data_IF_918105447300
#
_entry.id   IF_918105447300
#
_cell.length_a   1.000
_cell.length_b   1.000
_cell.length_c   1.000
_cell.angle_alpha   90.00
_cell.angle_beta   90.00
_cell.angle_gamma   90.00
#
_symmetry.space_group_name_H-M   'P 1'
#
loop_
_entity.id
_entity.type
_entity.pdbx_description
1 polymer ?
#
# COMPACT_ATOMS: atom_id res chain seq x y z
N UNK A 1 2.33 -14.12 -27.82
CA UNK A 1 2.65 -13.47 -26.90
C UNK A 1 2.51 -11.99 -28.30
N UNK A 2 2.57 -11.50 -29.70
CA UNK A 2 2.93 -10.50 -30.23
C UNK A 2 1.39 -9.51 -30.24
N UNK A 3 0.76 -10.97 -30.14
CA UNK A 3 -0.99 -10.09 -30.47
C UNK A 3 -1.91 -9.41 -29.26
N UNK A 4 -1.49 -9.27 -28.22
CA UNK A 4 -1.92 -8.61 -26.87
C UNK A 4 -0.86 -7.53 -27.00
N UNK A 5 0.03 -7.46 -26.97
CA UNK A 5 0.76 -6.03 -27.13
C UNK A 5 0.51 -4.98 -28.39
N UNK A 6 0.66 -5.56 -29.99
CA UNK A 6 -0.23 -5.26 -30.74
C UNK A 6 -1.37 -4.07 -30.33
N UNK A 7 -2.50 -5.19 -29.65
CA UNK A 7 -3.68 -4.33 -29.60
C UNK A 7 -3.53 -3.19 -28.65
N UNK A 8 -2.69 -3.19 -27.42
CA UNK A 8 -2.85 -2.27 -26.52
C UNK A 8 -2.04 -1.04 -27.50
N UNK A 9 -0.75 -1.05 -28.34
CA UNK A 9 -0.23 -0.48 -28.72
C UNK A 9 -1.30 0.50 -30.42
N UNK A 10 -2.27 -0.43 -30.87
CA UNK A 10 -3.16 -0.13 -31.68
C UNK A 10 -4.03 1.20 -30.84
N UNK A 11 -4.69 0.47 -29.75
CA UNK A 11 -5.51 1.19 -28.81
C UNK A 11 -4.97 2.38 -28.90
N UNK A 12 -4.02 2.53 -28.39
CA UNK A 12 -3.00 3.79 -27.98
C UNK A 12 -2.91 4.97 -28.83
N UNK A 13 -2.56 3.97 -30.72
CA UNK A 13 -2.21 4.95 -31.24
C UNK A 13 -3.69 5.23 -31.97
N UNK A 14 -4.75 4.37 -32.09
CA UNK A 14 -6.38 4.90 -32.23
C UNK A 14 -6.78 6.42 -31.13
N UNK A 15 -6.28 6.39 -30.05
CA UNK A 15 -6.69 7.52 -29.44
C UNK A 15 -5.90 8.90 -29.15
N UNK A 16 -4.55 8.16 -29.58
CA UNK A 16 -3.66 9.12 -30.12
C UNK A 16 -4.39 10.46 -30.87
N UNK A 17 -5.15 10.57 -31.97
CA UNK A 17 -5.64 11.74 -32.82
C UNK A 17 -6.89 11.95 -32.28
N UNK A 18 -7.68 11.17 -31.85
CA UNK A 18 -9.07 11.61 -30.70
C UNK A 18 -8.22 12.69 -29.73
N UNK A 19 -7.08 12.48 -29.06
CA UNK A 19 -6.49 13.03 -27.92
C UNK A 19 -6.45 14.98 -28.61
N UNK A 20 -5.59 14.41 -30.01
CA UNK A 20 -5.15 15.99 -30.53
C UNK A 20 -6.11 16.60 -31.05
N UNK A 21 -7.20 16.11 -31.53
CA UNK A 21 -8.32 16.68 -31.59
C UNK A 21 -9.72 16.87 -31.13
N UNK A 22 -8.97 16.85 -29.88
CA UNK A 22 -10.07 17.69 -28.44
C UNK A 22 -11.32 16.78 -28.75
N UNK A 23 -12.03 15.70 -29.42
CA UNK A 23 -12.82 14.96 -29.09
C UNK A 23 -12.60 14.30 -28.22
N UNK A 24 -12.12 13.85 -27.22
CA UNK A 24 -12.24 13.07 -26.30
C UNK A 24 -13.02 14.12 -25.26
N UNK A 25 -12.63 15.26 -24.93
CA UNK A 25 -13.25 16.33 -24.50
C UNK A 25 -15.38 16.34 -24.36
N UNK A 26 -16.00 16.03 -25.72
CA UNK A 26 -17.06 16.04 -26.42
C UNK A 26 -17.34 14.63 -25.82
N UNK A 27 -16.33 13.47 -25.93
CA UNK A 27 -17.60 12.31 -25.36
C UNK A 27 -17.56 12.54 -24.10
N UNK A 28 -16.50 13.11 -22.94
CA UNK A 28 -16.83 13.41 -21.69
C UNK A 28 -18.02 13.82 -21.33
N UNK A 29 -18.35 14.85 -22.43
CA UNK A 29 -19.29 15.96 -21.86
C UNK A 29 -20.94 14.89 -22.13
N UNK A 30 -20.84 14.26 -23.10
CA UNK A 30 -22.04 13.10 -23.73
C UNK A 30 -22.60 11.69 -22.59
N UNK A 31 -21.03 11.65 -21.88
CA UNK A 31 -21.37 10.50 -20.76
C UNK A 31 -21.66 10.79 -19.71
N UNK A 32 -22.80 10.39 -19.00
CA UNK A 32 -22.81 10.84 -18.00
C UNK A 32 -22.35 10.24 -16.62
N UNK A 33 -21.99 11.48 -16.41
CA UNK A 33 -20.38 11.60 -14.71
C UNK A 33 -21.27 10.21 -13.71
N UNK A 34 -22.75 10.26 -13.52
CA UNK A 34 -23.42 9.05 -13.14
C UNK A 34 -23.02 7.83 -13.23
N UNK A 35 -23.34 7.50 -14.61
CA UNK A 35 -22.66 6.26 -14.82
C UNK A 35 -21.44 5.39 -15.18
N UNK A 36 -20.67 6.53 -15.19
CA UNK A 36 -19.19 6.43 -14.78
C UNK A 36 -18.51 5.37 -13.28
N UNK A 37 -19.01 6.28 -12.31
CA UNK A 37 -19.36 5.97 -11.01
C UNK A 37 -19.31 4.36 -10.70
N UNK A 38 -20.65 3.56 -11.00
CA UNK A 38 -21.06 2.17 -10.84
C UNK A 38 -19.67 1.42 -11.66
N UNK A 39 -19.74 1.44 -12.68
CA UNK A 39 -18.62 0.94 -13.88
C UNK A 39 -17.31 1.03 -13.22
N UNK A 40 -16.56 1.61 -12.25
CA UNK A 40 -15.63 1.74 -11.91
C UNK A 40 -15.42 1.08 -11.00
N UNK A 41 -16.17 0.79 -9.64
CA UNK A 41 -16.46 0.44 -8.94
C UNK A 41 -16.73 -1.14 -8.96
N UNK A 42 -17.41 -1.47 -10.20
CA UNK A 42 -17.47 -2.81 -10.47
C UNK A 42 -16.00 -3.70 -10.79
N UNK A 43 -15.34 -2.76 -11.84
CA UNK A 43 -14.03 -3.13 -12.02
C UNK A 43 -13.35 -2.74 -11.43
N UNK A 44 -13.47 -2.32 -10.00
CA UNK A 44 -12.08 -2.52 -8.85
C UNK A 44 -12.19 -3.93 -8.12
N UNK A 45 -13.77 -4.21 -8.14
CA UNK A 45 -13.79 -5.36 -7.35
C UNK A 45 -13.43 -6.66 -7.74
N UNK A 46 -14.11 -6.59 -9.49
CA UNK A 46 -13.52 -7.89 -9.81
C UNK A 46 -12.18 -7.71 -9.84
N UNK A 47 -10.91 -6.85 -10.37
CA UNK A 47 -9.60 -6.49 -10.00
C UNK A 47 -9.61 -7.16 -8.64
N UNK A 48 -9.75 -6.82 -7.59
CA UNK A 48 -9.45 -7.36 -6.27
C UNK A 48 -9.87 -8.42 -5.78
N UNK A 49 -10.85 -9.30 -6.77
CA UNK A 49 -11.13 -10.57 -6.99
C UNK A 49 -10.30 -11.20 -7.54
N UNK A 50 -9.66 -11.09 -8.34
CA UNK A 50 -8.66 -11.92 -9.28
C UNK A 50 -7.57 -11.79 -8.63
N UNK A 51 -6.86 -10.76 -8.03
CA UNK A 51 -5.57 -10.90 -7.36
C UNK A 51 -5.84 -11.11 -5.98
N UNK A 52 -6.80 -11.37 -5.40
CA UNK A 52 -6.87 -12.56 -3.73
C UNK A 52 -6.89 -14.18 -4.65
N UNK A 53 -7.66 -13.89 -5.98
CA UNK A 53 -7.64 -15.79 -5.72
C UNK A 53 -6.36 -16.14 -6.36
N UNK A 54 -5.25 -15.20 -7.25
CA UNK A 54 -3.97 -15.53 -6.91
C UNK A 54 -3.13 -15.65 -5.96
N UNK A 55 -3.62 -14.71 -4.74
CA UNK A 55 -3.10 -14.76 -3.92
C UNK A 55 -2.66 -15.65 -2.17
N UNK A 56 -2.17 -16.07 -2.33
CA UNK A 56 -1.78 -16.88 -0.77
C UNK A 56 -2.84 -16.45 0.14
N UNK A 57 -3.63 -16.93 1.01
CA UNK A 57 -4.31 -15.82 2.07
C UNK A 57 -3.17 -15.64 3.59
N UNK A 58 -2.00 -16.01 3.20
CA UNK A 58 -1.53 -15.28 4.21
C UNK A 58 -0.64 -13.81 3.91
N UNK A 59 -1.14 -13.36 2.41
CA UNK A 59 -0.77 -12.17 2.85
C UNK A 59 -2.11 -11.26 2.44
N UNK A 60 -3.18 -11.19 2.41
CA UNK A 60 -4.26 -10.75 2.58
C UNK A 60 -3.87 -9.40 3.99
N UNK A 61 -3.40 -9.49 4.95
CA UNK A 61 -3.58 -8.49 5.61
C UNK A 61 -1.85 -7.82 4.85
N UNK A 62 -1.57 -7.82 3.80
CA UNK A 62 -0.88 -7.07 3.01
C UNK A 62 -1.29 -5.97 2.24
N UNK A 63 -2.51 -7.03 1.05
CA UNK A 63 -3.31 -6.45 0.28
C UNK A 63 -4.16 -5.31 1.10
N UNK A 64 -4.84 -5.72 1.93
CA UNK A 64 -5.29 -4.70 2.65
C UNK A 64 -4.65 -3.79 3.01
N UNK A 65 -3.64 -3.42 3.90
CA UNK A 65 -2.85 -2.57 4.21
C UNK A 65 -2.36 -1.81 3.02
N UNK A 66 -2.25 -2.43 1.70
CA UNK A 66 -1.77 -1.14 0.88
C UNK A 66 -2.99 -0.33 0.33
N UNK A 67 -4.86 -1.43 0.19
CA UNK A 67 -5.44 -0.40 -0.23
C UNK A 67 -5.73 0.96 0.69
N UNK A 68 -5.11 0.77 1.98
CA UNK A 68 -5.81 1.69 3.07
C UNK A 68 -5.30 3.35 2.60
N UNK A 69 -3.67 3.48 1.75
CA UNK A 69 -3.31 4.41 1.53
C UNK A 69 -3.96 5.08 0.36
N UNK A 70 -4.83 4.53 -0.37
CA UNK A 70 -5.34 4.95 -1.48
C UNK A 70 -6.99 5.56 -0.82
N UNK A 71 -7.45 4.32 0.21
CA UNK A 71 -8.69 5.23 0.99
C UNK A 71 -8.42 6.30 1.79
N UNK A 72 -7.05 6.27 2.22
CA UNK A 72 -6.74 8.12 2.47
C UNK A 72 -7.01 9.66 2.12
N UNK A 73 -6.59 9.13 0.25
CA UNK A 73 -6.00 10.21 -0.19
C UNK A 73 -7.75 10.17 -0.92
N UNK A 74 -8.51 9.61 -1.28
CA UNK A 74 -10.10 9.68 -1.39
C UNK A 74 -10.40 9.93 -0.30
N UNK A 75 -10.11 9.80 1.21
CA UNK A 75 -11.19 10.56 2.74
C UNK A 75 -10.63 12.00 2.75
N UNK A 76 -9.17 12.05 2.85
CA UNK A 76 -8.56 13.67 2.21
C UNK A 76 -9.39 14.49 1.46
N UNK A 77 -9.49 13.96 -0.22
CA UNK A 77 -10.23 15.12 -0.86
C UNK A 77 -11.02 15.46 -0.59
N UNK A 78 -12.31 14.12 -0.31
CA UNK A 78 -13.85 14.28 0.38
C UNK A 78 -13.71 15.25 1.29
N UNK A 79 -12.82 15.73 2.42
CA UNK A 79 -13.27 16.68 3.41
C UNK A 79 -12.91 17.49 2.88
N UNK A 80 -11.62 18.26 2.47
CA UNK A 80 -11.14 18.94 1.54
C UNK A 80 -12.74 19.75 0.28
N UNK A 81 -13.04 18.89 -0.11
CA UNK A 81 -14.28 19.29 -1.03
C UNK A 81 -15.28 19.38 -0.06
N UNK A 82 -15.55 18.74 0.53
CA UNK A 82 -17.01 19.21 1.69
C UNK A 82 -16.78 20.40 2.72
N UNK A 83 -15.67 20.46 2.82
CA UNK A 83 -15.57 22.10 4.06
C UNK A 83 -15.75 22.78 2.50
N UNK A 84 -14.96 22.69 1.29
CA UNK A 84 -14.47 23.85 0.57
C UNK A 84 -16.21 24.51 0.22
N UNK A 85 -17.19 23.46 -0.23
CA UNK A 85 -18.57 23.41 -0.49
C UNK A 85 -19.47 24.53 0.58
N UNK A 86 -19.28 23.76 2.01
CA UNK A 86 -19.91 23.95 2.97
C UNK A 86 -19.33 25.48 3.15
N UNK A 87 -18.10 26.17 3.02
CA UNK A 87 -17.93 27.17 3.47
C UNK A 87 -18.10 28.25 1.86
N UNK A 88 -18.56 27.65 0.71
CA UNK A 88 -18.81 28.90 -0.27
C UNK A 88 -20.34 28.76 -0.25
N UNK A 89 -21.36 27.78 0.83
CA UNK A 89 -22.64 28.32 0.82
C UNK A 89 -22.80 29.65 1.81
N UNK A 90 -21.94 29.81 2.77
CA UNK A 90 -21.67 30.85 3.68
C UNK A 90 -21.63 32.17 3.69
N UNK A 91 -20.68 32.42 2.69
CA UNK A 91 -19.75 33.78 2.39
C UNK A 91 -20.37 35.01 1.08
N UNK A 92 -20.74 35.86 2.06
CA UNK A 92 -21.17 37.15 0.95
C UNK A 92 -19.74 37.45 0.40
N UNK A 93 -19.70 38.20 -0.55
CA UNK A 93 -19.14 38.26 -1.99
C UNK A 93 -17.49 38.89 -1.70
N UNK A 94 -17.38 39.25 -0.24
CA UNK A 94 -16.16 40.29 -0.17
C UNK A 94 -15.42 39.77 1.23
N UNK A 95 -15.08 38.53 1.76
CA UNK A 95 -13.98 37.81 2.72
C UNK A 95 -13.49 36.61 2.03
N UNK A 96 -12.44 37.16 1.97
CA UNK A 96 -11.01 36.65 1.44
C UNK A 96 -10.38 35.80 2.73
N UNK A 97 -10.92 34.32 2.81
CA UNK A 97 -10.37 33.54 4.08
C UNK A 97 -8.75 33.31 3.19
N UNK A 98 -8.15 32.73 4.04
CA UNK A 98 -6.93 32.44 4.16
C UNK A 98 -7.17 30.41 3.84
N UNK A 99 -5.69 30.16 2.94
CA UNK A 99 -6.10 29.01 2.40
C UNK A 99 -6.10 27.62 2.98
N UNK A 100 -5.91 28.00 4.66
CA UNK A 100 -5.36 27.22 5.81
C UNK A 100 -6.59 26.85 6.51
N UNK A 101 -7.57 26.64 6.20
CA UNK A 101 -8.91 25.89 6.34
C UNK A 101 -8.72 24.39 6.78
N UNK A 102 -7.34 23.90 6.81
CA UNK A 102 -7.04 22.50 7.52
C UNK A 102 -6.10 22.54 8.71
N UNK A 103 -6.16 24.19 9.29
CA UNK A 103 -5.64 24.35 10.65
C UNK A 103 -6.48 25.14 11.79
N UNK A 104 -8.02 24.47 11.36
CA UNK A 104 -9.09 24.55 12.04
C UNK A 104 -9.12 23.14 12.44
N UNK A 105 -8.75 22.08 12.00
CA UNK A 105 -9.29 20.77 12.24
C UNK A 105 -8.69 20.33 13.71
N UNK A 106 -8.92 20.15 14.55
CA UNK A 106 -8.43 20.12 15.42
C UNK A 106 -8.55 18.45 16.18
N UNK A 107 -9.71 17.82 15.67
CA UNK A 107 -10.51 16.57 16.52
C UNK A 107 -9.97 15.41 16.14
N UNK A 108 -9.38 15.30 14.70
CA UNK A 108 -8.68 14.15 14.26
C UNK A 108 -7.32 14.63 13.65
N UNK A 109 -6.22 13.50 13.89
CA UNK A 109 -4.78 14.10 13.46
C UNK A 109 -4.83 14.33 11.45
N UNK A 110 -5.24 15.21 11.31
CA UNK A 110 -5.16 15.59 9.65
C UNK A 110 -4.03 15.85 8.99
N UNK A 111 -2.92 16.12 9.85
CA UNK A 111 -1.85 15.87 9.62
C UNK A 111 -1.19 14.53 9.12
N UNK A 112 -1.48 13.78 9.93
CA UNK A 112 -1.20 12.04 9.87
C UNK A 112 -2.00 11.49 8.47
N UNK A 113 -3.35 11.92 8.17
CA UNK A 113 -3.86 11.78 6.96
C UNK A 113 -3.31 12.25 5.45
N UNK A 114 -2.83 13.70 5.85
CA UNK A 114 -2.30 13.99 4.74
C UNK A 114 -1.06 12.97 4.59
N UNK A 115 -0.34 13.16 5.03
CA UNK A 115 0.72 12.80 5.00
C UNK A 115 0.87 11.22 4.52
N UNK A 116 -0.25 10.22 5.60
CA UNK A 116 -1.03 8.99 4.51
C UNK A 116 -1.22 8.87 3.28
N UNK A 117 -1.83 9.93 3.00
CA UNK A 117 -2.43 10.13 1.24
C UNK A 117 -1.40 10.35 0.35
N UNK A 118 -0.05 11.09 0.97
CA UNK A 118 0.80 12.14 0.37
C UNK A 118 1.37 10.43 -0.62
N UNK A 119 1.58 11.28 -2.44
CA UNK A 119 1.48 9.61 -2.99
C UNK A 119 0.94 8.69 -2.60
N UNK A 120 -0.36 8.45 -2.62
CA UNK A 120 -0.99 7.36 -2.24
C UNK A 120 -1.00 5.87 -3.30
N UNK A 121 -0.40 6.17 -4.82
CA UNK A 121 -0.40 5.09 -5.80
C UNK A 121 1.04 4.64 -5.43
N UNK A 122 2.30 5.63 -5.20
CA UNK A 122 3.00 4.60 -4.91
C UNK A 122 3.32 4.19 -3.42
N UNK A 123 3.01 4.51 -2.48
CA UNK A 123 2.97 4.52 -1.27
C UNK A 123 2.06 2.89 -0.69
N UNK A 124 1.09 3.16 -1.85
CA UNK A 124 0.47 1.81 -1.56
C UNK A 124 1.43 0.27 -2.02
N UNK A 125 1.91 0.65 -3.23
CA UNK A 125 3.38 -0.20 -3.33
C UNK A 125 4.03 -0.50 -2.69
N UNK A 126 5.06 0.32 -2.06
CA UNK A 126 6.05 0.04 -1.30
C UNK A 126 5.40 -0.71 -0.03
N UNK A 127 4.47 0.09 1.34
CA UNK A 127 3.76 -0.04 2.06
C UNK A 127 3.12 -1.88 1.44
N UNK A 128 2.86 -2.25 0.61
CA UNK A 128 2.46 -3.82 0.42
C UNK A 128 3.75 -4.02 0.15
N UNK A 129 4.68 -4.37 -0.50
CA UNK A 129 5.95 -4.87 -0.55
C UNK A 129 6.88 -5.23 0.65
N UNK A 130 7.07 -4.18 1.63
CA UNK A 130 7.31 -4.14 2.55
C UNK A 130 6.67 -5.14 3.10
N UNK A 131 5.60 -5.12 3.97
CA UNK A 131 4.68 -6.20 4.57
C UNK A 131 4.69 -7.34 4.03
N UNK A 132 5.02 -8.09 2.85
CA UNK A 132 5.14 -9.21 1.87
C UNK A 132 6.02 -9.63 2.28
N UNK A 133 7.24 -9.31 2.24
CA UNK A 133 8.68 -9.85 2.67
C UNK A 133 8.78 -9.27 4.24
N UNK A 134 8.09 -8.80 4.98
CA UNK A 134 7.92 -8.81 6.38
C UNK A 134 7.24 -10.13 6.85
N UNK A 135 6.53 -10.02 6.16
CA UNK A 135 4.89 -11.53 6.18
C UNK A 135 6.68 -12.84 6.53
N UNK A 136 6.60 -13.04 4.77
CA UNK A 136 7.58 -13.90 4.13
C UNK A 136 8.99 -14.17 5.31
N UNK A 137 9.06 -13.41 6.27
CA UNK A 137 10.96 -12.82 7.05
C UNK A 137 11.76 -13.07 5.86
N UNK A 138 11.80 -12.27 4.80
CA UNK A 138 12.95 -12.23 3.51
C UNK A 138 13.35 -10.81 4.16
N UNK A 139 13.82 -10.85 5.48
CA UNK A 139 14.36 -9.66 5.81
C UNK A 139 15.49 -8.88 4.69
N UNK A 140 16.25 -9.08 4.12
CA UNK A 140 17.05 -8.19 3.35
C UNK A 140 16.21 -8.14 2.13
N UNK A 141 15.07 -8.37 1.46
CA UNK A 141 14.64 -7.79 0.69
C UNK A 141 13.04 -7.07 1.07
N UNK A 142 12.89 -6.92 2.32
CA UNK A 142 12.25 -5.60 2.97
C UNK A 142 13.08 -4.45 3.60
N UNK A 143 14.11 -4.98 3.70
CA UNK A 143 15.18 -3.44 3.88
C UNK A 143 15.32 -2.81 3.01
N UNK A 144 15.66 -4.03 1.58
CA UNK A 144 15.81 -2.98 0.07
C UNK A 144 14.83 -1.87 0.06
N UNK A 145 13.13 -2.33 -0.17
CA UNK A 145 12.22 -2.06 -0.51
C UNK A 145 11.96 -0.63 0.71
N UNK A 146 12.07 -0.69 2.26
CA UNK A 146 12.18 0.09 2.87
C UNK A 146 13.18 1.30 2.70
N UNK A 147 14.41 0.93 1.94
CA UNK A 147 15.48 1.89 1.85
C UNK A 147 15.31 2.92 0.59
N UNK A 148 14.88 1.90 -0.42
CA UNK A 148 13.67 3.06 -1.51
C UNK A 148 12.60 3.39 -1.19
N UNK A 149 11.51 2.92 -0.40
CA UNK A 149 10.72 4.00 0.37
C UNK A 149 11.16 4.69 1.33
N UNK A 150 12.60 4.99 1.52
CA UNK A 150 13.36 6.54 2.47
C UNK A 150 13.65 7.09 1.24
N UNK A 151 13.93 6.52 0.03
CA UNK A 151 14.78 7.55 -0.84
C UNK A 151 13.44 8.57 -2.03
N UNK A 152 12.44 7.87 -2.14
CA UNK A 152 11.06 8.31 -2.43
C UNK A 152 10.55 9.64 -1.50
N UNK A 153 10.47 9.27 -0.24
CA UNK A 153 10.16 10.17 1.21
C UNK A 153 10.72 11.01 0.99
N UNK A 154 11.97 11.13 1.09
CA UNK A 154 13.51 12.11 1.07
C UNK A 154 12.87 13.41 -0.21
N UNK A 155 12.49 13.05 -1.62
CA UNK A 155 11.64 13.32 -2.69
C UNK A 155 10.52 14.39 -2.58
N UNK A 156 10.04 13.71 -1.62
CA UNK A 156 8.44 13.76 -1.66
C UNK A 156 7.77 13.26 -2.09
N UNK A 157 7.98 11.98 -3.01
CA UNK A 157 6.89 11.11 -4.16
C UNK A 157 6.07 10.43 -3.16
N UNK A 158 6.07 9.82 -2.08
CA UNK A 158 5.59 9.47 -0.74
C UNK A 158 5.94 9.97 0.21
N UNK A 159 4.70 9.91 1.54
CA UNK A 159 4.43 10.69 2.56
C UNK A 159 4.49 12.35 2.72
N UNK A 160 4.45 12.74 1.50
CA UNK A 160 4.32 14.37 1.67
C UNK A 160 3.47 14.94 0.35
N UNK A 161 2.79 16.04 0.63
CA UNK A 161 1.84 16.88 0.30
C UNK A 161 2.54 17.64 -1.50
N UNK A 162 4.20 17.51 -1.28
CA UNK A 162 4.58 18.66 -1.94
C UNK A 162 6.45 17.64 -2.40
N UNK A 163 5.94 17.77 -4.05
CA UNK A 163 7.78 17.20 -4.36
C UNK A 163 8.72 18.19 -4.60
N UNK A 164 9.56 17.65 -4.00
CA UNK A 164 10.91 18.15 -3.61
C UNK A 164 12.17 17.73 -3.06
N UNK A 165 13.47 18.83 -2.43
CA UNK A 165 14.45 18.08 -1.45
C UNK A 165 13.76 18.97 -0.14
N UNK A 166 12.84 17.99 0.70
CA UNK A 166 12.28 18.07 1.99
C UNK A 166 13.46 18.13 3.28
N UNK A 167 14.06 19.06 3.10
CA UNK A 167 14.81 18.94 4.20
C UNK A 167 14.73 20.18 5.54
N UNK A 168 13.99 20.65 5.43
CA UNK A 168 13.80 21.97 5.93
C UNK A 168 12.82 21.57 7.24
N UNK A 169 12.89 22.34 8.58
CA UNK A 169 12.36 21.76 9.61
C UNK A 169 10.88 21.75 9.43
N UNK A 170 10.12 22.44 8.63
CA UNK A 170 8.76 22.40 8.26
C UNK A 170 8.23 21.52 7.54
N UNK A 171 9.08 20.40 7.31
CA UNK A 171 9.05 19.96 6.02
C UNK A 171 8.37 18.52 6.52
N UNK A 172 7.28 17.32 5.97
CA UNK A 172 7.25 16.36 6.80
C UNK A 172 8.02 15.16 5.78
N UNK A 173 9.18 15.42 4.83
CA UNK A 173 9.30 14.41 4.08
C UNK A 173 10.61 13.70 5.02
N UNK A 174 11.70 14.35 5.73
CA UNK A 174 12.84 13.74 6.05
C UNK A 174 12.23 13.16 7.46
N UNK A 175 11.30 13.35 8.12
CA UNK A 175 11.08 12.63 9.40
C UNK A 175 10.53 11.11 8.84
N UNK A 176 9.95 11.36 7.51
CA UNK A 176 9.32 10.03 6.67
C UNK A 176 11.01 9.24 6.14
N UNK A 177 11.68 9.79 5.78
CA UNK A 177 12.92 8.99 5.59
C UNK A 177 13.86 8.62 6.75
N UNK A 178 13.66 9.05 7.83
CA UNK A 178 14.21 8.83 9.04
C UNK A 178 13.13 7.73 9.59
N UNK A 179 12.33 7.47 9.37
CA UNK A 179 11.17 6.34 9.68
C UNK A 179 11.56 5.03 9.14
N UNK A 180 11.89 5.42 7.78
CA UNK A 180 11.96 4.42 6.57
C UNK A 180 13.57 3.65 7.12
N UNK A 181 14.23 4.77 7.11
CA UNK A 181 15.71 4.26 7.81
C UNK A 181 16.14 3.73 8.61
N UNK A 182 15.04 3.13 9.93
CA UNK A 182 15.04 2.71 11.21
C UNK A 182 14.49 1.77 10.58
N UNK A 183 13.82 1.76 9.84
CA UNK A 183 12.76 0.07 9.48
C UNK A 183 14.01 -0.54 8.73
N UNK A 184 14.75 0.25 7.91
CA UNK A 184 16.43 -0.76 6.99
C UNK A 184 16.85 -1.28 8.38
N UNK A 185 17.43 -0.50 9.65
CA UNK A 185 17.79 -1.02 10.51
C UNK A 185 17.36 -1.90 11.12
N UNK A 186 16.10 -1.99 11.38
CA UNK A 186 15.59 -3.19 12.09
C UNK A 186 15.71 -4.39 11.47
N UNK A 187 15.55 -4.25 9.92
CA UNK A 187 15.11 -5.19 9.23
C UNK A 187 16.57 -5.93 9.09
N UNK A 188 17.83 -5.04 8.97
CA UNK A 188 19.14 -5.70 9.09
C UNK A 188 19.10 -6.15 10.21
N UNK A 189 19.19 -5.36 11.53
CA UNK A 189 18.88 -6.34 12.74
C UNK A 189 18.26 -8.02 12.99
N UNK A 190 17.13 -8.13 12.17
CA UNK A 190 16.57 -9.30 12.38
C UNK A 190 16.98 -10.32 11.53
N UNK A 191 17.73 -10.32 10.32
CA UNK A 191 17.98 -10.32 9.64
C UNK A 191 19.92 -11.17 10.33
N UNK A 192 20.09 -10.58 10.59
CA UNK A 192 21.17 -10.91 11.40
C UNK A 192 21.12 -11.95 12.55
N UNK A 193 19.67 -11.86 13.54
CA UNK A 193 19.42 -12.72 14.21
C UNK A 193 19.04 -13.68 13.74
N UNK A 194 18.13 -13.47 12.42
CA UNK A 194 18.16 -15.18 11.70
C UNK A 194 19.18 -15.74 11.49
N UNK A 195 20.70 -15.01 10.63
CA UNK A 195 21.55 -15.96 10.63
C UNK A 195 22.05 -16.53 12.46
N UNK A 196 22.30 -15.78 12.83
CA UNK A 196 22.61 -16.24 14.25
C UNK A 196 21.34 -17.85 15.05
N UNK A 197 20.61 -18.37 13.86
CA UNK A 197 19.12 -19.01 13.90
C UNK A 197 18.65 -18.44 15.59
N UNK A 198 18.29 -17.21 15.80
CA UNK A 198 17.67 -16.73 17.00
C UNK A 198 15.96 -16.79 16.47
N UNK A 199 16.12 -16.54 15.36
CA UNK A 199 14.80 -16.73 14.49
C UNK A 199 14.68 -18.32 13.93
N UNK A 200 13.85 -19.10 13.60
CA UNK A 200 13.35 -19.85 12.72
C UNK A 200 13.14 -19.09 11.79
N UNK A 201 14.44 -19.58 10.51
CA UNK A 201 13.81 -19.32 9.16
C UNK A 201 12.77 -19.88 8.79
N UNK A 202 11.63 -19.55 7.87
CA UNK A 202 10.22 -19.97 7.32
C UNK A 202 10.56 -20.44 6.51
N UNK A 203 9.65 -21.91 6.95
CA UNK A 203 9.65 -22.95 5.79
C UNK A 203 8.64 -22.20 4.70
N UNK A 204 9.16 -22.05 3.33
CA UNK A 204 8.45 -21.58 2.39
C UNK A 204 8.00 -22.68 2.02
N UNK A 205 6.78 -23.22 1.08
CA UNK A 205 6.74 -24.44 0.10
C UNK A 205 7.70 -24.40 -1.01
N UNK A 206 8.12 -25.69 -0.76
CA UNK A 206 9.30 -25.85 -2.12
C UNK A 206 8.16 -25.85 -3.50
N UNK A 207 8.91 -24.95 -4.42
CA UNK A 207 8.55 -24.73 -5.94
C UNK A 207 8.27 -25.85 -6.49
N UNK A 208 8.47 -26.79 -5.98
CA UNK A 208 8.50 -28.73 -6.63
C UNK A 208 7.14 -29.50 -5.99
N UNK A 209 6.85 -28.98 -4.92
CA UNK A 209 5.97 -29.51 -4.90
C UNK A 209 4.38 -28.94 -4.70
N UNK A 210 3.20 -29.61 -4.76
CA UNK A 210 2.36 -29.23 -5.01
C UNK A 210 1.47 -28.92 -3.38
N UNK A 211 0.64 -27.87 -3.48
CA UNK A 211 0.24 -27.14 -2.08
C UNK A 211 -0.17 -28.24 -1.36
N UNK A 212 -1.05 -29.44 -1.58
CA UNK A 212 -1.59 -30.58 -1.20
C UNK A 212 -0.41 -31.24 -0.87
N UNK A 213 0.62 -31.71 -1.27
CA UNK A 213 1.58 -32.49 -1.14
C UNK A 213 2.66 -32.17 0.11
N UNK A 214 2.74 -30.64 -0.26
CA UNK A 214 3.54 -29.92 0.96
C UNK A 214 2.58 -29.66 2.30
N UNK A 215 1.05 -29.85 2.70
CA UNK A 215 0.41 -30.09 3.52
C UNK A 215 0.38 -31.18 4.03
N UNK A 216 0.06 -32.49 3.16
CA UNK A 216 0.51 -33.64 3.27
C UNK A 216 1.92 -33.91 4.14
N UNK A 217 3.20 -33.86 3.63
CA UNK A 217 4.44 -33.67 3.97
C UNK A 217 4.35 -32.95 5.56
N UNK A 218 3.93 -32.06 5.95
CA UNK A 218 3.70 -31.10 7.16
C UNK A 218 2.61 -32.34 8.18
N UNK A 219 1.73 -32.28 7.72
CA UNK A 219 1.11 -33.47 8.35
C UNK A 219 1.61 -34.45 8.71
N UNK A 220 2.11 -35.22 8.37
CA UNK A 220 3.19 -36.66 8.55
C UNK A 220 4.32 -36.20 9.61
N UNK A 221 4.95 -34.79 9.74
CA UNK A 221 5.71 -34.45 10.22
C UNK A 221 4.97 -34.31 12.04
N UNK A 222 4.36 -33.58 11.51
CA UNK A 222 3.43 -33.09 13.17
C UNK A 222 3.11 -34.55 13.67
N UNK A 223 2.58 -35.43 12.68
CA UNK A 223 1.91 -36.86 13.43
C UNK A 223 3.15 -37.87 13.86
N UNK A 224 4.59 -37.67 13.47
CA UNK A 224 5.91 -38.42 13.74
C UNK A 224 6.39 -37.60 14.70
N UNK A 225 6.07 -36.21 15.30
CA UNK A 225 6.36 -35.65 16.24
C UNK A 225 5.99 -36.31 17.66
N UNK A 226 6.77 -37.01 18.33
CA UNK A 226 6.31 -37.31 19.86
C UNK A 226 5.48 -36.92 20.64
N UNK A 227 4.40 -37.46 20.76
CA UNK A 227 3.42 -36.79 21.79
C UNK A 227 4.26 -36.28 23.27
N UNK A 228 4.44 -35.32 23.96
CA UNK A 228 5.03 -34.43 24.68
C UNK A 228 3.93 -35.56 26.05
N UNK A 229 5.04 -36.40 26.86
CA UNK A 229 5.00 -37.81 27.48
C UNK A 229 4.53 -36.59 28.75
N UNK A 230 3.14 -36.80 29.45
CA UNK A 230 2.84 -36.51 30.34
C UNK A 230 3.72 -36.18 31.86
N UNK A 231 4.59 -36.98 31.24
CA UNK A 231 5.93 -37.28 32.66
C UNK A 231 6.56 -36.41 32.85
N UNK A 232 6.43 -34.92 32.42
CA UNK A 232 7.25 -34.56 32.18
C UNK A 232 6.94 -33.30 33.36
N UNK A 233 5.51 -33.03 33.00
CA UNK A 233 4.68 -32.11 33.77
C UNK A 233 4.66 -31.71 35.61
N UNK A 234 5.01 -33.28 35.85
CA UNK A 234 4.98 -33.77 37.22
C UNK A 234 6.22 -33.70 38.03
N UNK A 235 7.23 -33.12 37.17
CA UNK A 235 9.01 -32.55 37.68
C UNK A 235 9.16 -31.66 37.53
N UNK A 236 8.08 -30.59 37.64
CA UNK A 236 8.38 -28.83 37.54
C UNK A 236 7.98 -28.25 39.09
N UNK A 237 7.23 -28.89 39.80
CA UNK A 237 6.01 -28.71 40.90
C UNK A 237 6.69 -29.74 41.88
N UNK A 238 7.36 -29.20 42.16
CA UNK A 238 7.66 -29.40 43.71
C UNK A 238 9.37 -28.88 44.27
#
# INVERSE_FOLDING_TARGET
>A
MGAKQAYIVLNGLAFLPLCFLGITALLISIIAVVSINPIVIFIGLVICTDTLAITPKRHYPAFLLGIMSIVADWAQGTIISGVTAGYSDFTKSNVHFSPNVTSAISSFSYRGLINFAGGSQLQCIFITAIMLYMIDRKFIHASVWSFLAGIFAFFGLINSSRVGILVNSDDDGWRFTIGYMSMVALFGLLEFAQRKKWVKQQETEPDDLSSIEWAEWKRQQILDEPLPTIAEDQKSTV
#
